data_IF_146340022995
#
_entry.id   IF_146340022995
#
_cell.length_a   1.000
_cell.length_b   1.000
_cell.length_c   1.000
_cell.angle_alpha   90.00
_cell.angle_beta   90.00
_cell.angle_gamma   90.00
#
_symmetry.space_group_name_H-M   'P 1'
#
loop_
_entity.id
_entity.type
_entity.pdbx_description
1 polymer ?
#
# COMPACT_ATOMS: atom_id res chain seq x y z
N UNK A 1 -47.69 -0.24 -8.68
CA UNK A 1 -47.05 -0.29 -10.29
C UNK A 1 -46.70 1.16 -10.96
N UNK A 2 -47.26 2.11 -10.34
CA UNK A 2 -47.10 3.40 -11.14
C UNK A 2 -45.83 4.12 -11.30
N UNK A 3 -44.71 3.71 -9.94
CA UNK A 3 -43.00 4.61 -9.77
C UNK A 3 -42.13 3.77 -10.40
N UNK A 4 -42.13 2.38 -10.75
CA UNK A 4 -41.24 1.48 -11.55
C UNK A 4 -41.66 1.94 -12.77
N UNK A 5 -42.15 2.49 -13.49
CA UNK A 5 -42.94 2.69 -14.93
C UNK A 5 -41.90 3.77 -15.82
N UNK A 6 -42.52 5.30 -15.16
CA UNK A 6 -41.44 6.37 -14.61
C UNK A 6 -40.49 6.47 -14.71
N UNK A 7 -39.33 5.57 -14.17
CA UNK A 7 -38.31 5.52 -13.80
C UNK A 7 -37.91 5.16 -15.19
N UNK A 8 -38.14 3.75 -15.43
CA UNK A 8 -37.68 3.17 -16.74
C UNK A 8 -37.84 4.61 -17.78
N UNK A 9 -39.22 4.87 -18.21
CA UNK A 9 -39.38 5.78 -19.14
C UNK A 9 -38.47 6.85 -19.51
N UNK A 10 -38.15 7.35 -18.23
CA UNK A 10 -36.93 8.89 -18.13
C UNK A 10 -35.80 8.23 -18.25
N UNK A 11 -35.41 6.79 -17.67
CA UNK A 11 -33.83 6.12 -18.18
C UNK A 11 -33.83 6.21 -19.62
N UNK A 12 -34.63 5.95 -20.61
CA UNK A 12 -34.41 6.08 -21.86
C UNK A 12 -34.27 7.13 -22.64
N UNK A 13 -34.85 8.15 -22.22
CA UNK A 13 -34.63 9.46 -22.61
C UNK A 13 -33.28 9.92 -22.19
N UNK A 14 -33.17 9.62 -21.26
CA UNK A 14 -31.83 10.55 -20.67
C UNK A 14 -30.78 9.85 -21.39
N UNK A 15 -30.21 8.60 -21.42
CA UNK A 15 -29.37 7.81 -22.07
C UNK A 15 -29.62 8.30 -23.77
N UNK A 16 -30.53 8.36 -24.20
CA UNK A 16 -30.74 8.90 -25.31
C UNK A 16 -30.12 10.40 -25.73
N UNK A 17 -30.47 11.16 -24.58
CA UNK A 17 -30.21 12.94 -24.76
C UNK A 17 -28.10 12.48 -24.34
N UNK A 18 -27.69 11.62 -23.72
CA UNK A 18 -26.51 11.13 -23.62
C UNK A 18 -25.60 10.92 -25.03
N UNK A 19 -25.77 10.04 -25.16
CA UNK A 19 -25.66 9.75 -26.58
C UNK A 19 -25.56 10.87 -27.73
N UNK A 20 -26.70 11.68 -27.77
CA UNK A 20 -26.94 13.07 -28.78
C UNK A 20 -25.99 14.37 -28.43
N UNK A 21 -25.50 14.03 -27.00
CA UNK A 21 -24.75 15.15 -26.35
C UNK A 21 -23.32 14.90 -26.02
N UNK A 22 -22.64 13.77 -26.59
CA UNK A 22 -21.48 12.86 -26.46
C UNK A 22 -21.28 12.99 -25.17
N UNK A 23 -22.23 13.30 -23.78
CA UNK A 23 -22.31 12.98 -22.84
C UNK A 23 -22.31 10.98 -21.79
N UNK A 24 -21.30 10.87 -21.22
CA UNK A 24 -20.89 9.37 -20.92
C UNK A 24 -22.47 9.32 -19.54
N UNK A 25 -23.36 8.10 -19.53
CA UNK A 25 -24.12 7.72 -18.37
C UNK A 25 -23.39 7.37 -17.34
N UNK A 26 -23.98 8.91 -16.37
CA UNK A 26 -22.87 8.38 -14.93
C UNK A 26 -23.99 7.36 -14.27
N UNK A 27 -25.20 6.91 -14.45
CA UNK A 27 -25.84 6.16 -14.07
C UNK A 27 -25.78 5.14 -13.12
N UNK A 28 -25.93 4.55 -12.20
CA UNK A 28 -25.30 3.50 -11.36
C UNK A 28 -25.38 2.25 -11.80
N UNK A 29 -26.29 2.02 -12.96
CA UNK A 29 -26.18 0.42 -13.60
C UNK A 29 -25.17 0.67 -14.76
N UNK A 30 -24.89 1.66 -15.59
CA UNK A 30 -24.22 2.42 -16.63
C UNK A 30 -22.72 1.68 -16.37
N UNK A 31 -22.52 2.87 -15.27
CA UNK A 31 -21.23 2.84 -14.57
C UNK A 31 -20.63 1.70 -14.34
N UNK A 32 -21.54 0.51 -13.74
CA UNK A 32 -20.95 -0.57 -13.17
C UNK A 32 -20.93 -1.37 -14.89
N UNK A 33 -21.54 -1.10 -15.64
CA UNK A 33 -21.52 -2.04 -17.26
C UNK A 33 -19.72 -1.11 -17.69
N UNK A 34 -19.72 -0.21 -17.87
CA UNK A 34 -18.46 0.69 -17.72
C UNK A 34 -16.94 -0.43 -16.98
N UNK A 35 -17.18 -0.07 -15.76
CA UNK A 35 -16.16 -0.74 -14.73
C UNK A 35 -16.08 -2.34 -15.39
N UNK A 36 -17.04 -3.32 -15.85
CA UNK A 36 -17.11 -4.50 -16.02
C UNK A 36 -16.19 -4.63 -17.45
N UNK A 37 -16.64 -3.59 -18.33
CA UNK A 37 -15.91 -3.99 -19.68
C UNK A 37 -14.38 -3.21 -19.35
N UNK A 38 -14.08 -2.11 -19.00
CA UNK A 38 -12.92 -1.72 -18.70
C UNK A 38 -12.25 -2.85 -17.83
N UNK A 39 -12.37 -3.52 -16.99
CA UNK A 39 -11.66 -4.41 -15.76
C UNK A 39 -11.51 -5.59 -17.06
N UNK A 40 -12.68 -6.77 -17.94
CA UNK A 40 -11.81 -7.47 -19.02
C UNK A 40 -11.49 -7.01 -19.71
N UNK A 41 -11.38 -5.65 -20.02
CA UNK A 41 -10.56 -5.27 -21.17
C UNK A 41 -8.82 -4.81 -21.02
N UNK A 42 -8.87 -4.51 -19.43
CA UNK A 42 -7.32 -4.48 -18.71
C UNK A 42 -7.29 -5.92 -18.23
N UNK A 43 -8.03 -7.22 -18.45
CA UNK A 43 -7.61 -8.50 -18.14
C UNK A 43 -6.38 -8.69 -18.93
N UNK A 44 -6.70 -8.01 -20.49
CA UNK A 44 -6.08 -8.62 -21.94
C UNK A 44 -4.36 -7.54 -21.57
N UNK A 45 -4.52 -6.43 -21.06
CA UNK A 45 -3.20 -5.85 -20.75
C UNK A 45 -3.02 -5.61 -19.26
N UNK A 46 -3.25 -6.77 -18.68
CA UNK A 46 -2.40 -6.83 -17.74
C UNK A 46 -1.04 -6.75 -16.56
N UNK A 47 -0.71 -5.06 -16.03
CA UNK A 47 0.07 -4.95 -16.02
C UNK A 47 0.62 -6.20 -14.82
N UNK A 48 1.39 -7.12 -14.99
CA UNK A 48 2.17 -8.18 -13.96
C UNK A 48 2.36 -7.50 -13.12
N UNK A 49 1.98 -8.64 -11.57
CA UNK A 49 2.36 -7.92 -9.92
C UNK A 49 4.11 -7.45 -10.08
N UNK A 50 4.59 -6.17 -9.61
CA UNK A 50 5.56 -6.06 -9.83
C UNK A 50 6.25 -7.52 -8.74
N UNK A 51 5.38 -7.63 -7.95
CA UNK A 51 6.09 -9.27 -6.85
C UNK A 51 6.91 -10.30 -7.64
N UNK A 52 6.58 -10.21 -9.25
CA UNK A 52 6.63 -11.42 -10.02
C UNK A 52 8.08 -11.56 -10.41
N UNK A 53 9.02 -10.19 -10.31
CA UNK A 53 10.18 -10.36 -10.50
C UNK A 53 11.07 -10.24 -9.48
N UNK A 54 10.75 -10.29 -8.35
CA UNK A 54 11.15 -10.43 -7.14
C UNK A 54 11.32 -12.12 -6.65
N UNK A 55 12.93 -12.49 -6.66
CA UNK A 55 13.26 -14.06 -6.51
C UNK A 55 12.44 -14.05 -4.77
N UNK A 56 12.97 -15.45 -4.24
CA UNK A 56 12.35 -16.11 -3.41
C UNK A 56 12.87 -15.38 -1.67
N UNK A 57 12.54 -14.54 -1.59
CA UNK A 57 13.03 -13.27 -0.26
C UNK A 57 13.80 -14.05 0.39
N UNK A 58 15.41 -13.85 -0.08
CA UNK A 58 16.29 -14.57 1.22
C UNK A 58 16.24 -13.79 2.89
N UNK A 59 15.63 -14.74 3.11
CA UNK A 59 15.27 -14.18 4.86
C UNK A 59 16.48 -13.79 5.77
N UNK A 60 17.78 -14.36 5.32
CA UNK A 60 19.18 -14.02 5.85
C UNK A 60 19.58 -12.98 5.64
N UNK A 61 19.30 -11.82 4.55
CA UNK A 61 19.36 -10.69 4.10
C UNK A 61 17.99 -10.02 4.74
N UNK A 62 17.40 -9.91 5.05
CA UNK A 62 16.36 -9.86 6.12
C UNK A 62 16.75 -9.08 7.36
N UNK A 63 17.12 -7.86 6.84
CA UNK A 63 17.12 -6.32 8.06
C UNK A 63 16.52 -6.68 9.58
N UNK A 64 16.82 -6.60 10.35
CA UNK A 64 16.17 -7.13 11.59
C UNK A 64 14.97 -5.62 11.84
N UNK A 65 13.93 -5.79 11.64
CA UNK A 65 12.93 -4.48 11.54
C UNK A 65 13.12 -4.15 13.42
N UNK A 66 13.86 -2.59 13.03
CA UNK A 66 13.94 -1.66 14.07
C UNK A 66 12.84 -1.82 15.40
N UNK A 67 13.50 -2.36 16.55
CA UNK A 67 12.65 -2.09 17.74
C UNK A 67 13.32 -1.97 18.99
N UNK A 68 12.67 -1.12 19.52
CA UNK A 68 14.04 -0.69 21.15
C UNK A 68 14.59 -1.91 22.08
N UNK A 69 13.81 -2.96 21.88
CA UNK A 69 14.21 -4.04 22.65
C UNK A 69 14.79 -4.29 21.99
N UNK A 70 15.27 -4.86 20.15
CA UNK A 70 16.08 -5.41 19.84
C UNK A 70 16.95 -4.82 20.04
N UNK A 71 17.42 -3.37 19.93
CA UNK A 71 18.35 -2.48 20.27
C UNK A 71 18.78 -2.68 21.35
N UNK A 72 18.05 -2.80 22.46
CA UNK A 72 18.69 -2.94 23.68
C UNK A 72 19.21 -4.26 23.22
N UNK A 73 18.68 -5.44 23.56
CA UNK A 73 19.40 -6.40 23.55
C UNK A 73 20.39 -6.72 22.54
N UNK A 74 20.40 -6.10 21.55
CA UNK A 74 22.01 -5.98 20.74
C UNK A 74 23.21 -5.48 21.21
N UNK A 75 22.51 -4.22 22.06
CA UNK A 75 23.69 -3.37 22.58
C UNK A 75 24.49 -3.78 24.06
N UNK A 76 23.30 -4.71 24.80
CA UNK A 76 24.36 -5.84 25.43
C UNK A 76 25.00 -6.33 25.36
N UNK A 77 24.73 -7.11 24.54
CA UNK A 77 25.45 -8.17 24.05
C UNK A 77 26.78 -7.52 23.35
N UNK A 78 26.63 -6.61 22.56
CA UNK A 78 27.79 -5.61 22.38
C UNK A 78 28.50 -5.49 23.32
N UNK A 79 27.99 -5.09 24.29
CA UNK A 79 28.59 -4.34 26.00
C UNK A 79 29.40 -5.86 26.34
N UNK A 80 28.84 -6.38 26.57
CA UNK A 80 29.47 -8.06 27.19
C UNK A 80 30.80 -8.35 26.60
N UNK A 81 30.75 -8.59 25.39
CA UNK A 81 31.52 -8.80 23.75
C UNK A 81 32.76 -8.04 23.47
N UNK A 82 32.48 -6.81 24.31
CA UNK A 82 33.53 -5.49 24.08
C UNK A 82 33.81 -5.44 25.39
N UNK A 83 33.40 -6.12 26.37
CA UNK A 83 33.73 -5.99 28.11
C UNK A 83 33.58 -4.33 28.20
N UNK A 84 32.33 -3.35 27.67
CA UNK A 84 32.32 -1.80 28.07
C UNK A 84 31.85 -1.71 29.79
N UNK A 85 32.05 -0.81 30.41
CA UNK A 85 31.35 -0.49 31.24
C UNK A 85 29.64 -0.34 31.15
N UNK A 86 28.98 -0.61 32.26
CA UNK A 86 27.53 -0.03 31.66
C UNK A 86 27.29 1.45 32.04
N UNK A 87 28.17 1.54 32.85
CA UNK A 87 28.26 3.61 32.54
C UNK A 87 28.25 4.00 31.23
N UNK A 88 28.42 3.38 30.12
CA UNK A 88 28.52 3.76 28.67
C UNK A 88 27.20 3.95 28.11
N UNK A 89 26.11 4.08 28.84
CA UNK A 89 24.66 3.76 28.75
C UNK A 89 24.38 5.18 29.09
N UNK A 90 24.71 5.94 29.93
CA UNK A 90 25.22 7.05 30.58
C UNK A 90 25.67 8.09 29.02
N UNK A 91 26.57 7.84 28.60
CA UNK A 91 27.26 9.07 28.07
C UNK A 91 27.05 9.44 26.90
N UNK A 92 27.02 10.71 26.92
CA UNK A 92 26.19 11.98 25.77
C UNK A 92 26.51 11.26 23.97
N UNK A 93 27.71 10.71 24.04
CA UNK A 93 28.55 10.81 22.72
C UNK A 93 27.89 9.40 22.07
N UNK A 94 27.80 8.41 23.38
CA UNK A 94 27.31 7.15 22.79
C UNK A 94 25.24 7.01 22.62
N UNK A 95 24.81 7.63 23.42
CA UNK A 95 23.58 8.62 22.79
C UNK A 95 22.86 8.38 22.07
N UNK A 96 24.39 9.37 21.60
CA UNK A 96 23.95 10.57 19.90
C UNK A 96 24.54 9.43 18.92
N UNK A 97 25.48 8.71 19.26
CA UNK A 97 25.42 7.59 18.31
C UNK A 97 24.52 6.86 17.61
N UNK A 98 23.98 6.52 19.09
CA UNK A 98 22.92 5.25 18.78
C UNK A 98 21.49 5.94 18.01
N UNK A 99 21.13 7.21 18.45
CA UNK A 99 19.92 7.99 17.47
C UNK A 99 20.27 8.48 16.32
N UNK A 100 21.84 8.38 15.66
CA UNK A 100 21.95 8.59 14.31
C UNK A 100 21.94 7.19 13.45
N UNK A 101 22.64 5.96 14.70
CA UNK A 101 22.82 5.23 13.84
C UNK A 101 20.89 4.04 13.21
N UNK A 102 20.06 4.39 14.53
CA UNK A 102 18.32 4.14 14.23
C UNK A 102 17.29 4.82 13.51
N UNK A 103 18.41 6.02 12.70
CA UNK A 103 17.76 6.47 11.54
C UNK A 103 18.52 6.76 10.56
N UNK A 104 19.22 5.77 10.42
CA UNK A 104 20.26 5.70 9.17
C UNK A 104 19.32 4.18 8.04
N UNK A 105 17.95 4.48 7.24
CA UNK A 105 17.63 3.73 6.60
C UNK A 105 18.07 4.12 5.07
#
# INVERSE_FOLDING_TARGET
>A
MLRRHAAVIHLLHYRKWCTSNNFESMLPQDTKEHKKAAIDKERGDRQLSVTEHFGPEDLDTKSIPYSDKALETAVLEWLIETNQPIQVFGNAAFKKLLDIASRAT
#
